data_IF_952110382244
#
_entry.id   IF_952110382244
#
_cell.length_a   1.000
_cell.length_b   1.000
_cell.length_c   1.000
_cell.angle_alpha   90.00
_cell.angle_beta   90.00
_cell.angle_gamma   90.00
#
_symmetry.space_group_name_H-M   'P 1'
#
loop_
_entity.id
_entity.type
_entity.pdbx_description
1 polymer ?
#
# COMPACT_ATOMS: atom_id res chain seq x y z
N UNK A 1 51.19 37.66 12.51
CA UNK A 1 50.08 36.34 12.12
C UNK A 1 49.01 36.93 11.23
N UNK A 2 49.27 36.28 10.39
CA UNK A 2 48.01 37.16 9.17
C UNK A 2 46.83 36.29 9.08
N UNK A 3 46.42 37.87 9.31
CA UNK A 3 44.70 37.52 9.90
C UNK A 3 44.11 36.77 8.20
N UNK A 4 43.50 35.55 8.27
CA UNK A 4 42.45 34.86 6.98
C UNK A 4 41.35 35.94 7.25
N UNK A 5 41.42 36.57 5.99
CA UNK A 5 39.58 37.38 5.37
C UNK A 5 39.01 36.37 5.55
N UNK A 6 37.77 37.05 6.00
CA UNK A 6 36.34 36.28 5.90
C UNK A 6 35.06 36.71 4.48
N UNK A 7 36.40 36.63 3.81
CA UNK A 7 35.45 36.82 2.61
C UNK A 7 36.08 35.70 1.37
N UNK A 8 36.12 34.81 1.38
CA UNK A 8 35.86 32.96 1.08
C UNK A 8 34.76 32.35 0.94
N UNK A 9 33.92 32.85 1.92
CA UNK A 9 32.64 31.57 1.87
C UNK A 9 31.95 32.23 -0.12
N UNK A 10 32.71 32.66 -0.78
CA UNK A 10 31.72 32.59 -2.06
C UNK A 10 30.57 30.84 -1.82
N UNK A 11 29.65 31.39 -1.66
CA UNK A 11 28.27 30.85 -1.72
C UNK A 11 28.41 30.60 -3.18
N UNK A 12 28.67 29.14 -3.79
CA UNK A 12 28.16 28.84 -5.45
C UNK A 12 26.51 28.91 -5.52
N UNK A 13 25.85 29.50 -6.09
CA UNK A 13 24.38 29.23 -6.26
C UNK A 13 23.80 27.85 -6.85
N UNK A 14 23.47 27.14 -5.71
CA UNK A 14 23.51 26.19 -6.52
C UNK A 14 22.26 26.46 -7.37
N UNK A 15 22.64 25.73 -8.36
CA UNK A 15 21.41 25.50 -9.90
C UNK A 15 19.96 24.78 -9.45
N UNK A 16 19.02 25.66 -9.67
CA UNK A 16 17.89 25.40 -9.52
C UNK A 16 17.55 23.89 -9.74
N UNK A 17 17.40 22.81 -8.67
CA UNK A 17 16.54 21.76 -8.56
C UNK A 17 15.27 21.49 -9.18
N UNK A 18 15.02 20.67 -10.22
CA UNK A 18 13.95 20.42 -10.78
C UNK A 18 12.71 19.99 -10.07
N UNK A 19 11.70 21.07 -9.42
CA UNK A 19 10.10 20.96 -8.56
C UNK A 19 9.89 20.40 -9.04
N UNK A 20 9.45 18.95 -8.73
CA UNK A 20 8.76 17.95 -9.04
C UNK A 20 7.62 18.73 -8.39
N UNK A 21 6.01 18.79 -9.26
CA UNK A 21 5.02 19.61 -8.69
C UNK A 21 4.41 18.37 -8.66
N UNK A 22 3.88 18.10 -7.34
CA UNK A 22 3.13 16.53 -7.01
C UNK A 22 1.43 17.16 -7.53
N UNK A 23 1.53 16.94 -8.85
CA UNK A 23 -0.16 16.58 -9.33
C UNK A 23 -0.46 15.82 -9.11
N UNK A 24 -2.27 16.42 -8.15
CA UNK A 24 -2.96 15.42 -7.30
C UNK A 24 -3.92 15.07 -8.07
N UNK A 25 -3.61 13.27 -7.90
CA UNK A 25 -4.28 12.68 -8.65
C UNK A 25 -6.20 12.88 -8.59
N UNK A 26 -6.93 12.79 -9.43
CA UNK A 26 -8.43 12.65 -9.37
C UNK A 26 -8.68 11.43 -8.48
N UNK A 27 -9.67 11.82 -7.36
CA UNK A 27 -9.86 10.76 -6.53
C UNK A 27 -11.02 9.58 -7.46
N UNK A 28 -10.80 8.54 -8.03
CA UNK A 28 -11.98 7.46 -8.62
C UNK A 28 -12.23 6.78 -8.17
N UNK A 29 -13.22 7.27 -7.92
CA UNK A 29 -14.82 6.24 -7.14
C UNK A 29 -14.83 5.18 -7.34
N UNK A 30 -15.35 4.31 -6.52
CA UNK A 30 -15.43 2.56 -6.48
C UNK A 30 -15.52 2.13 -7.93
N UNK A 31 -17.25 2.91 -8.28
CA UNK A 31 -18.14 2.34 -9.21
C UNK A 31 -17.69 3.33 -10.10
N UNK A 32 -17.05 3.97 -10.80
CA UNK A 32 -16.69 4.66 -11.48
C UNK A 32 -15.97 3.82 -12.84
N UNK A 33 -16.17 4.29 -13.98
CA UNK A 33 -15.10 3.61 -14.85
C UNK A 33 -13.72 3.99 -14.44
N UNK A 34 -13.02 2.79 -14.56
CA UNK A 34 -11.84 2.46 -14.51
C UNK A 34 -10.91 3.00 -15.65
N UNK A 35 -9.52 3.77 -14.98
CA UNK A 35 -8.96 4.99 -15.86
C UNK A 35 -8.08 4.32 -17.16
N UNK A 36 -8.10 2.76 -16.89
CA UNK A 36 -7.62 2.15 -17.73
C UNK A 36 -8.48 1.96 -19.58
N UNK A 37 -9.61 2.22 -19.52
CA UNK A 37 -10.07 2.09 -20.58
C UNK A 37 -10.57 0.80 -20.66
N UNK A 38 -10.78 -0.22 -19.58
CA UNK A 38 -11.53 -1.37 -19.78
C UNK A 38 -12.75 -1.83 -20.12
N UNK A 39 -13.37 -0.28 -19.84
CA UNK A 39 -14.84 -0.24 -20.21
C UNK A 39 -15.53 -1.01 -18.62
N UNK A 40 -14.95 -1.32 -17.58
CA UNK A 40 -14.94 -2.12 -15.96
C UNK A 40 -15.37 -1.12 -15.16
N UNK A 41 -16.20 -1.09 -14.00
CA UNK A 41 -16.23 -0.17 -13.03
C UNK A 41 -14.91 -0.33 -11.89
N UNK A 42 -14.21 0.41 -11.60
CA UNK A 42 -13.16 0.96 -10.87
C UNK A 42 -12.77 -0.68 -9.73
N UNK A 43 -13.54 -0.57 -9.32
CA UNK A 43 -13.79 -2.27 -8.28
C UNK A 43 -13.49 -3.30 -9.03
N UNK A 44 -14.23 -3.35 -9.99
CA UNK A 44 -13.97 -4.39 -10.94
C UNK A 44 -12.94 -5.06 -11.38
N UNK A 45 -11.86 -3.87 -11.52
CA UNK A 45 -10.70 -3.59 -12.30
C UNK A 45 -9.84 -3.86 -11.74
N UNK A 46 -9.53 -2.84 -10.54
CA UNK A 46 -8.08 -2.40 -9.83
C UNK A 46 -8.22 -2.43 -8.53
N UNK A 47 -9.48 -2.09 -8.33
CA UNK A 47 -9.81 -2.46 -6.68
C UNK A 47 -10.30 -3.73 -6.32
N UNK A 48 -9.74 -4.74 -6.83
CA UNK A 48 -9.94 -6.14 -6.72
C UNK A 48 -8.75 -6.13 -5.82
N UNK A 49 -9.35 -5.90 -4.40
CA UNK A 49 -8.40 -6.47 -3.41
C UNK A 49 -8.74 -8.10 -3.52
N UNK A 50 -6.94 -8.65 -3.87
CA UNK A 50 -6.99 -9.74 -3.80
C UNK A 50 -7.99 -10.51 -2.52
N UNK A 51 -9.01 -10.94 -2.17
CA UNK A 51 -9.02 -11.77 -1.32
C UNK A 51 -8.06 -12.31 -0.52
N UNK A 52 -7.48 -11.64 0.29
CA UNK A 52 -5.93 -12.20 0.79
C UNK A 52 -5.82 -13.66 0.48
N UNK A 53 -5.32 -14.80 -0.35
CA UNK A 53 -5.23 -15.52 -1.18
C UNK A 53 -4.56 -16.46 -0.10
N UNK A 54 -5.60 -16.20 1.15
CA UNK A 54 -5.18 -17.53 2.29
C UNK A 54 -5.81 -18.89 1.80
N UNK A 55 -4.97 -19.45 1.34
CA UNK A 55 -5.66 -20.83 0.14
C UNK A 55 -7.01 -21.34 1.10
N UNK A 56 -8.07 -21.88 1.17
CA UNK A 56 -9.43 -22.15 2.00
C UNK A 56 -8.44 -23.21 2.51
N UNK A 57 -7.16 -24.16 2.03
CA UNK A 57 -6.68 -25.15 2.34
C UNK A 57 -5.62 -24.14 4.11
N UNK A 58 -5.53 -23.02 4.23
CA UNK A 58 -4.84 -22.85 5.42
C UNK A 58 -6.24 -22.36 6.38
N UNK A 59 -7.24 -22.32 6.37
CA UNK A 59 -8.71 -21.98 7.05
C UNK A 59 -8.30 -22.89 8.22
N UNK A 60 -8.15 -24.03 7.59
CA UNK A 60 -7.86 -25.39 9.45
C UNK A 60 -7.35 -24.49 10.06
N UNK A 61 -5.72 -24.15 10.17
CA UNK A 61 -4.40 -24.04 10.57
C UNK A 61 -4.51 -22.69 11.11
N UNK A 62 -5.01 -21.74 10.22
CA UNK A 62 -5.97 -20.55 11.24
C UNK A 62 -6.56 -20.85 12.48
N UNK A 63 -7.79 -21.49 12.20
CA UNK A 63 -8.84 -21.54 12.89
C UNK A 63 -8.34 -22.55 14.09
N UNK A 64 -7.51 -23.29 14.56
CA UNK A 64 -6.74 -23.95 15.52
C UNK A 64 -5.60 -23.35 15.61
N UNK A 65 -5.00 -22.37 15.59
CA UNK A 65 -4.02 -21.10 16.26
C UNK A 65 -4.98 -20.60 16.90
N UNK A 66 -6.14 -19.50 16.67
CA UNK A 66 -7.05 -18.75 16.93
C UNK A 66 -7.72 -19.50 18.28
N UNK A 67 -8.19 -20.91 17.80
CA UNK A 67 -8.55 -21.63 18.91
C UNK A 67 -7.81 -22.03 20.20
N UNK A 68 -6.66 -22.17 20.21
CA UNK A 68 -5.52 -22.78 20.54
C UNK A 68 -5.21 -21.37 21.71
N UNK A 69 -4.96 -19.77 21.05
CA UNK A 69 -5.01 -18.93 21.54
C UNK A 69 -6.16 -18.20 22.26
N UNK A 70 -7.17 -18.28 21.98
CA UNK A 70 -8.79 -18.09 22.75
C UNK A 70 -9.39 -19.03 23.78
N UNK A 71 -8.65 -20.59 23.61
CA UNK A 71 -9.04 -21.34 24.25
C UNK A 71 -10.36 -21.87 24.23
N UNK A 72 -11.51 -21.72 22.89
CA UNK A 72 -13.05 -22.01 22.59
C UNK A 72 -12.68 -23.53 21.70
N UNK A 73 -13.56 -24.42 22.25
CA UNK A 73 -13.41 -25.80 21.43
C UNK A 73 -14.65 -25.99 20.41
N UNK A 74 -14.43 -26.02 19.22
CA UNK A 74 -14.82 -26.26 18.20
C UNK A 74 -15.37 -27.96 17.74
N UNK A 75 -16.96 -28.08 17.93
CA UNK A 75 -17.34 -29.33 17.35
C UNK A 75 -16.95 -29.94 16.14
N UNK A 76 -15.74 -30.69 15.69
CA UNK A 76 -15.74 -31.31 14.82
C UNK A 76 -16.66 -31.70 14.04
N UNK A 77 -16.79 -31.30 12.87
CA UNK A 77 -18.00 -31.48 11.93
C UNK A 77 -17.68 -32.78 11.30
N UNK A 78 -18.40 -34.06 11.69
CA UNK A 78 -18.42 -35.49 10.81
C UNK A 78 -19.09 -35.26 9.72
N UNK A 79 -18.26 -35.80 8.91
CA UNK A 79 -18.79 -35.58 7.37
C UNK A 79 -19.53 -36.78 7.05
N UNK A 80 -20.76 -36.83 6.85
CA UNK A 80 -21.74 -38.15 6.18
C UNK A 80 -20.41 -38.87 4.77
#
# INVERSE_FOLDING_TARGET
MSIINDEDFHAEPYEDEPVIALVKRKDVGRNDLCPCKSGKKYKDCHIKADKLLLPEEMHHLLQILITVVNGITIPQKTFD
#
